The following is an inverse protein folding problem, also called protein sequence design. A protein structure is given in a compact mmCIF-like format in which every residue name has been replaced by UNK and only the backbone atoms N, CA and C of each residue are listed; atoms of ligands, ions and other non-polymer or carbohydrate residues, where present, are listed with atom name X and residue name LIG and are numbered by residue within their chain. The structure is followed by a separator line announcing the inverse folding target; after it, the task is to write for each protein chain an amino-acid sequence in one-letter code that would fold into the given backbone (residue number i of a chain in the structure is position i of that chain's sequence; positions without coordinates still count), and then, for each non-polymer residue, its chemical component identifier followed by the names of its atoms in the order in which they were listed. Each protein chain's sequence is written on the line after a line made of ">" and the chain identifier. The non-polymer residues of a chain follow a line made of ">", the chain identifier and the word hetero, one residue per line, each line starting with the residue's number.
data_IF_073761009553
#
_entry.id   IF_073761009553
#
_cell.length_a   1.000
_cell.length_b   1.000
_cell.length_c   1.000
_cell.angle_alpha   90.00
_cell.angle_beta   90.00
_cell.angle_gamma   90.00
#
_symmetry.space_group_name_H-M   'P 1'
#
loop_
_entity.id
_entity.type
_entity.pdbx_description
1 polymer ?
#
# COMPACT_ATOMS: atom_id res chain seq x y z
N UNK A 1 -17.10 -6.37 -3.64
CA UNK A 1 -17.51 -6.59 -1.64
C UNK A 1 -17.10 -6.10 -0.81
N UNK A 2 -16.80 -4.92 -0.01
CA UNK A 2 -15.74 -4.18 0.45
C UNK A 2 -16.28 -4.71 2.24
N UNK A 3 -16.01 -5.59 2.60
CA UNK A 3 -16.82 -5.41 4.13
C UNK A 3 -16.31 -5.55 5.27
N UNK A 4 -15.30 -4.50 4.91
CA UNK A 4 -14.09 -3.26 6.22
C UNK A 4 -13.49 -2.26 5.51
N UNK A 5 -13.91 -1.27 6.59
CA UNK A 5 -13.34 0.26 5.77
C UNK A 5 -11.94 0.55 6.46
N UNK A 6 -11.86 -0.08 6.73
CA UNK A 6 -10.13 0.17 7.22
C UNK A 6 -9.38 -0.46 6.52
N UNK A 7 -8.11 -0.38 5.88
CA UNK A 7 -6.81 -0.77 5.06
C UNK A 7 -5.84 -0.22 5.51
N UNK A 8 -5.04 -1.10 5.03
CA UNK A 8 -3.77 -0.58 5.19
C UNK A 8 -3.34 0.93 4.60
N UNK A 9 -3.48 0.99 4.04
CA UNK A 9 -3.35 2.56 3.36
C UNK A 9 -3.38 3.83 4.37
N UNK A 10 -4.30 3.28 5.86
CA UNK A 10 -4.51 4.70 6.52
C UNK A 10 -3.61 4.45 7.67
N UNK A 11 -2.53 3.37 7.31
CA UNK A 11 -1.24 3.16 8.06
C UNK A 11 -0.13 4.21 7.67
N UNK A 12 0.69 4.89 8.82
CA UNK A 12 1.70 5.83 8.07
C UNK A 12 3.01 4.63 7.46
N UNK A 13 4.06 5.53 6.61
CA UNK A 13 5.03 4.40 5.97
C UNK A 13 5.98 4.12 6.98
N UNK A 14 5.63 2.26 6.23
CA UNK A 14 6.47 1.32 7.71
C UNK A 14 5.54 1.04 9.35
N UNK A 15 4.68 1.73 9.13
CA UNK A 15 3.59 1.40 9.83
C UNK A 15 2.80 -0.33 9.97
N UNK A 16 2.64 -0.93 10.88
CA UNK A 16 2.49 -2.72 10.66
C UNK A 16 1.13 -2.92 11.57
N UNK A 17 0.52 -3.29 10.66
CA UNK A 17 -1.02 -4.04 11.29
C UNK A 17 -0.29 -5.37 11.86
N UNK A 18 -0.95 -5.19 13.21
CA UNK A 18 -0.91 -6.89 13.54
C UNK A 18 -1.83 -7.72 13.67
N UNK A 19 -2.80 -7.28 14.56
CA UNK A 19 -4.44 -7.78 14.95
C UNK A 19 -5.30 -6.68 15.05
N UNK A 20 -6.33 -7.61 15.15
CA UNK A 20 -7.68 -6.48 15.91
C UNK A 20 -8.44 -7.48 17.07
N UNK A 21 -9.01 -6.33 17.73
CA UNK A 21 -10.03 -7.08 19.18
C UNK A 21 -11.61 -6.47 19.07
N UNK A 22 -12.48 -7.60 19.47
CA UNK A 22 -13.60 -7.08 19.65
C UNK A 22 -14.14 -5.91 20.85
N UNK A 23 -14.24 -4.80 20.42
CA UNK A 23 -14.48 -3.97 21.95
C UNK A 23 -15.77 -3.12 21.54
N UNK A 24 -15.85 -2.72 23.14
CA UNK A 24 -16.97 -1.39 23.04
C UNK A 24 -15.89 0.21 23.49
N UNK A 25 -16.17 0.91 22.52
CA UNK A 25 -15.58 2.32 23.00
C UNK A 25 -16.64 2.89 23.88
N UNK A 26 -16.33 2.95 24.63
CA UNK A 26 -17.26 3.44 26.21
C UNK A 26 -16.68 4.99 26.05
N UNK A 27 -18.59 5.66 26.02
CA UNK A 27 -18.56 7.17 25.37
C UNK A 27 -18.99 7.77 26.70
N UNK A 28 -18.05 9.03 27.01
CA UNK A 28 -17.63 9.74 28.25
C UNK A 28 -19.44 10.70 27.97
N UNK A 29 -19.75 11.08 29.43
CA UNK A 29 -20.90 12.24 29.40
C UNK A 29 -20.69 13.41 28.30
N UNK A 30 -19.55 14.06 28.29
CA UNK A 30 -19.31 15.22 27.47
C UNK A 30 -19.41 14.84 26.09
N UNK A 31 -19.23 13.51 25.99
CA UNK A 31 -19.43 13.40 24.15
C UNK A 31 -20.71 13.50 23.35
N UNK A 32 -21.72 13.85 24.09
CA UNK A 32 -22.92 14.28 24.08
C UNK A 32 -23.65 15.59 23.96
N UNK A 33 -23.35 16.22 22.79
CA UNK A 33 -24.22 17.47 22.39
C UNK A 33 -25.27 17.52 22.76
N UNK A 34 -25.92 18.01 23.30
CA UNK A 34 -27.26 17.77 23.16
C UNK A 34 -28.23 16.58 23.75
N UNK A 35 -28.13 15.82 25.20
CA UNK A 35 -29.09 16.08 25.51
C UNK A 35 -29.24 15.44 27.33
N UNK A 36 -30.05 16.35 28.08
CA UNK A 36 -30.43 16.02 29.57
C UNK A 36 -29.84 15.18 30.04
N UNK A 37 -29.23 15.85 30.98
CA UNK A 37 -28.40 15.39 32.82
C UNK A 37 -29.17 14.18 33.22
N UNK A 38 -29.11 12.85 33.36
CA UNK A 38 -29.37 12.05 34.69
C UNK A 38 -29.23 10.49 34.52
N UNK A 39 -28.04 10.26 34.86
CA UNK A 39 -27.30 9.13 35.38
C UNK A 39 -26.24 8.88 35.05
N UNK A 40 -25.50 8.17 36.45
CA UNK A 40 -23.98 7.84 36.40
C UNK A 40 -23.89 6.34 35.87
N UNK A 41 -23.84 6.45 34.60
CA UNK A 41 -23.72 4.82 33.71
C UNK A 41 -23.22 4.91 32.54
N UNK A 42 -22.43 4.48 31.70
CA UNK A 42 -22.25 5.09 30.64
C UNK A 42 -23.02 4.23 30.05
N UNK A 43 -23.80 4.99 29.04
CA UNK A 43 -25.27 5.12 28.99
C UNK A 43 -24.89 4.61 27.14
N UNK A 44 -24.32 5.09 26.73
CA UNK A 44 -23.87 4.34 25.31
C UNK A 44 -22.46 3.86 24.57
N UNK A 45 -22.81 2.77 24.38
CA UNK A 45 -21.00 2.38 24.03
C UNK A 45 -21.36 2.22 23.14
N UNK A 46 -20.11 2.47 21.53
CA UNK A 46 -19.80 2.36 20.23
C UNK A 46 -18.98 0.51 19.97
N UNK A 47 -19.63 -0.40 19.80
CA UNK A 47 -19.52 -1.79 19.20
C UNK A 47 -18.32 -1.66 18.30
N UNK A 48 -17.04 -2.03 18.23
CA UNK A 48 -16.11 -2.45 16.99
C UNK A 48 -14.75 -2.88 17.06
N UNK A 49 -13.95 -2.78 16.48
CA UNK A 49 -12.95 -3.32 16.38
C UNK A 49 -11.76 -2.24 16.71
N UNK A 50 -11.22 -2.64 17.54
CA UNK A 50 -10.04 -2.06 18.34
C UNK A 50 -8.39 -2.65 17.25
N UNK A 51 -7.81 -2.11 16.12
CA UNK A 51 -6.78 -2.46 15.42
C UNK A 51 -5.45 -2.29 15.71
N UNK A 52 -4.50 -3.32 16.34
CA UNK A 52 -3.24 -2.52 16.50
C UNK A 52 -2.25 -2.50 15.95
N UNK A 53 -1.63 -1.54 15.95
CA UNK A 53 -0.64 -1.46 14.79
C UNK A 53 0.80 -0.85 15.36
N UNK A 54 2.13 -0.97 14.74
CA UNK A 54 2.90 -0.68 15.31
C UNK A 54 3.50 0.76 15.72
N UNK A 55 2.09 1.48 15.10
CA UNK A 55 2.88 3.13 15.51
C UNK A 55 1.50 3.89 15.81
N UNK A 56 0.15 2.88 15.46
CA UNK A 56 -0.43 3.49 16.28
C UNK A 56 -1.96 2.54 16.89
N UNK A 57 -3.15 3.04 17.46
CA UNK A 57 -3.68 2.26 17.22
C UNK A 57 -5.11 2.88 16.58
N UNK A 58 -6.25 1.76 15.81
CA UNK A 58 -7.50 2.44 15.12
C UNK A 58 -8.29 1.58 15.59
N UNK A 59 -9.16 2.75 15.96
CA UNK A 59 -10.70 2.07 16.22
C UNK A 59 -11.61 2.19 15.17
N UNK A 60 -12.51 1.16 14.54
CA UNK A 60 -13.46 0.85 13.61
C UNK A 60 -14.83 0.59 14.51
N UNK A 61 -15.72 1.67 14.55
CA UNK A 61 -17.17 1.16 14.75
C UNK A 61 -17.98 0.60 13.78
N UNK A 62 -18.35 -0.45 14.38
CA UNK A 62 -19.08 -1.84 13.56
C UNK A 62 -20.13 -1.50 12.91
N UNK A 63 -21.01 -0.63 13.96
CA UNK A 63 -22.53 -0.78 13.96
C UNK A 63 -22.84 0.89 13.39
N UNK A 64 -21.94 1.74 13.07
CA UNK A 64 -22.45 3.08 12.57
C UNK A 64 -21.71 2.89 11.76
N UNK A 65 -21.42 2.68 10.13
CA UNK A 65 -20.65 3.30 9.10
C UNK A 65 -20.29 4.75 8.88
N UNK A 66 -21.24 5.77 9.31
CA UNK A 66 -21.15 7.08 9.17
C UNK A 66 -20.17 7.47 10.32
N UNK A 67 -19.92 6.84 11.46
CA UNK A 67 -19.06 6.64 11.96
C UNK A 67 -17.66 6.85 12.04
N UNK A 68 -16.44 7.99 12.33
CA UNK A 68 -15.13 7.89 11.92
C UNK A 68 -14.14 7.13 12.41
N UNK A 69 -13.57 6.47 11.30
CA UNK A 69 -12.44 5.58 12.29
C UNK A 69 -11.35 6.92 12.83
N UNK A 70 -11.17 6.07 14.09
CA UNK A 70 -10.43 7.23 15.16
C UNK A 70 -9.04 6.31 15.14
N UNK A 71 -8.07 7.01 14.64
CA UNK A 71 -6.56 6.72 14.65
C UNK A 71 -6.00 7.74 15.94
N UNK A 72 -5.33 6.71 16.84
CA UNK A 72 -4.66 7.24 17.77
C UNK A 72 -3.38 7.07 17.86
N UNK A 73 -2.38 7.80 17.36
CA UNK A 73 -0.96 7.75 17.21
C UNK A 73 -0.01 7.66 18.47
N UNK A 74 0.84 6.34 18.48
CA UNK A 74 1.40 6.46 20.40
C UNK A 74 2.45 7.60 20.83
N UNK A 75 2.91 8.54 19.54
CA UNK A 75 3.57 9.12 19.64
C UNK A 75 2.55 10.51 20.33
N UNK A 76 1.28 10.44 20.31
CA UNK A 76 0.39 11.29 20.90
C UNK A 76 -0.01 10.92 22.37
N UNK A 77 -0.41 9.41 22.60
CA UNK A 77 -0.65 8.90 23.32
C UNK A 77 0.15 9.66 25.12
N UNK A 78 -0.61 10.44 26.08
CA UNK A 78 -0.03 10.80 27.24
C UNK A 78 -0.03 9.43 28.30
N UNK A 79 -1.00 8.84 28.23
CA UNK A 79 -0.99 7.49 28.61
C UNK A 79 -1.56 6.57 28.23
N UNK A 80 -0.89 4.93 28.72
CA UNK A 80 -2.03 3.47 27.88
C UNK A 80 -1.63 2.95 29.51
N UNK A 81 -3.02 2.52 29.87
CA UNK A 81 -3.24 1.59 31.22
C UNK A 81 -4.46 1.08 31.19
N UNK A 82 -4.44 -0.11 31.90
CA UNK A 82 -5.71 -0.47 32.78
C UNK A 82 -6.71 0.99 33.31
N UNK A 83 -7.81 0.63 33.13
CA UNK A 83 -8.89 1.53 33.65
C UNK A 83 -8.93 0.56 34.97
N UNK A 84 -9.32 1.46 35.82
CA UNK A 84 -9.52 0.98 37.58
C UNK A 84 -10.37 1.91 38.37
N UNK A 85 -11.93 1.34 38.09
CA UNK A 85 -12.90 2.05 38.62
C UNK A 85 -12.16 2.73 40.24
N UNK A 86 -13.18 3.57 40.49
CA UNK A 86 -13.08 4.56 41.91
C UNK A 86 -13.36 3.71 42.85
N UNK A 87 -14.75 2.60 42.39
CA UNK A 87 -15.35 1.74 43.91
C UNK A 87 -14.55 0.58 43.22
N UNK A 88 -14.44 0.07 44.27
CA UNK A 88 -14.15 -1.49 44.91
C UNK A 88 -15.09 -2.63 44.34
N UNK A 89 -15.35 -2.27 43.14
CA UNK A 89 -16.49 -3.77 42.91
C UNK A 89 -15.80 -4.71 41.78
N UNK A 90 -15.60 -5.89 42.81
CA UNK A 90 -14.99 -7.01 42.20
C UNK A 90 -15.06 -7.09 40.79
N UNK A 91 -15.03 -6.92 39.94
CA UNK A 91 -15.12 -7.88 38.39
C UNK A 91 -13.74 -7.54 37.60
N UNK A 92 -13.24 -8.11 36.97
CA UNK A 92 -11.97 -8.03 36.44
C UNK A 92 -12.13 -7.14 34.94
N UNK A 93 -11.11 -5.82 35.51
CA UNK A 93 -11.26 -5.11 34.79
C UNK A 93 -10.85 -5.05 33.49
N UNK A 94 -11.45 -5.12 32.17
CA UNK A 94 -10.90 -5.67 31.02
C UNK A 94 -11.26 -4.05 30.39
N UNK A 95 -10.81 -3.00 30.77
CA UNK A 95 -10.79 -1.55 29.74
C UNK A 95 -9.57 -1.18 30.08
N UNK A 96 -9.15 -1.03 28.69
CA UNK A 96 -8.15 -0.35 28.46
C UNK A 96 -8.23 1.02 28.42
N UNK A 97 -7.74 2.10 28.73
CA UNK A 97 -7.74 3.51 28.75
C UNK A 97 -6.76 3.95 28.44
N UNK A 98 -6.87 4.84 27.31
CA UNK A 98 -5.76 5.48 26.18
C UNK A 98 -5.98 6.81 26.55
N UNK A 99 -5.24 7.58 26.88
CA UNK A 99 -5.04 9.14 26.44
C UNK A 99 -4.11 9.61 26.13
N UNK A 100 -4.51 10.48 25.58
CA UNK A 100 -4.01 11.27 23.92
C UNK A 100 -4.17 12.43 23.98
N UNK A 101 -3.25 13.67 23.63
CA UNK A 101 -3.24 15.30 23.08
C UNK A 101 -4.02 15.41 22.03
N UNK A 102 -3.89 14.03 21.17
CA UNK A 102 -4.71 14.63 19.72
C UNK A 102 -4.87 13.34 19.26
N UNK A 103 -5.80 13.19 18.30
CA UNK A 103 -6.65 11.82 17.57
C UNK A 103 -6.36 12.53 16.34
N UNK A 104 -6.45 11.49 15.06
CA UNK A 104 -6.68 11.15 13.80
C UNK A 104 -8.33 10.63 13.28
N UNK A 105 -9.64 11.50 13.23
CA UNK A 105 -10.01 10.72 12.30
C UNK A 105 -10.25 10.85 10.74
N UNK A 106 -10.84 9.56 10.64
CA UNK A 106 -10.87 9.28 9.04
C UNK A 106 -12.28 8.85 8.67
N UNK A 107 -12.43 8.99 7.36
CA UNK A 107 -13.74 8.41 6.49
C UNK A 107 -15.12 8.58 7.29
N UNK A 108 -15.07 10.16 7.75
CA UNK A 108 -15.87 10.44 8.30
C UNK A 108 -17.63 10.25 7.35
N UNK A 109 -18.54 10.15 7.60
CA UNK A 109 -19.89 9.59 6.48
C UNK A 109 -19.28 8.47 5.84
N UNK A 110 -18.10 7.40 5.43
CA UNK A 110 -17.87 6.54 4.71
C UNK A 110 -17.13 7.38 3.21
N UNK A 111 -16.67 8.60 3.90
CA UNK A 111 -16.34 9.56 2.42
C UNK A 111 -14.72 9.33 2.59
N UNK A 112 -14.22 9.51 1.28
CA UNK A 112 -12.82 9.66 1.01
C UNK A 112 -12.47 11.08 0.93
N UNK A 113 -11.67 11.68 2.54
CA UNK A 113 -11.36 12.69 2.41
C UNK A 113 -10.14 13.20 3.22
N UNK A 114 -9.81 14.45 3.25
CA UNK A 114 -8.48 14.60 3.84
C UNK A 114 -9.09 14.31 5.69
N UNK A 115 -8.32 14.01 6.32
CA UNK A 115 -8.05 13.60 7.70
C UNK A 115 -8.15 14.67 8.60
N UNK A 116 -8.93 14.33 9.09
CA UNK A 116 -8.97 15.40 10.66
C UNK A 116 -8.42 15.45 11.81
N UNK A 117 -7.49 16.50 12.46
CA UNK A 117 -6.76 16.29 13.87
C UNK A 117 -8.04 16.55 14.67
N UNK A 118 -7.80 16.05 15.84
CA UNK A 118 -8.87 16.67 16.26
C UNK A 118 -8.37 16.84 18.55
N UNK A 119 -8.48 17.60 18.80
CA UNK A 119 -8.31 17.39 20.24
C UNK A 119 -8.14 16.64 20.94
N UNK A 120 -7.03 15.86 22.12
CA UNK A 120 -7.21 15.17 23.08
C UNK A 120 -8.23 14.74 24.04
N UNK A 121 -8.37 13.32 23.94
CA UNK A 121 -9.23 12.77 24.85
C UNK A 121 -8.82 12.02 25.67
N UNK A 122 -9.51 11.12 26.88
CA UNK A 122 -9.43 9.78 27.39
C UNK A 122 -10.14 8.63 26.24
N UNK A 123 -9.83 7.36 25.87
CA UNK A 123 -11.18 6.79 25.16
C UNK A 123 -10.60 5.51 26.10
N UNK A 124 -11.73 4.62 26.26
CA UNK A 124 -12.10 3.44 27.08
C UNK A 124 -12.64 2.62 26.19
N UNK A 125 -11.77 1.43 26.41
CA UNK A 125 -12.06 0.14 25.15
C UNK A 125 -12.27 -0.90 26.39
N UNK A 126 -13.57 -1.73 26.21
CA UNK A 126 -13.78 -2.82 27.04
C UNK A 126 -13.68 -3.98 26.10
N UNK A 127 -12.81 -4.89 26.22
CA UNK A 127 -12.37 -6.16 25.36
C UNK A 127 -13.41 -7.11 25.41
N UNK A 128 -13.91 -7.90 24.99
CA UNK A 128 -14.61 -9.65 24.76
C UNK A 128 -14.61 -9.93 24.92
N UNK A 129 -13.37 -10.50 24.35
CA UNK A 129 -13.16 -11.94 24.11
C UNK A 129 -11.67 -12.23 24.36
N UNK A 130 -10.85 -11.17 24.28
CA UNK A 130 -9.54 -11.08 24.27
C UNK A 130 -8.97 -10.74 25.78
N UNK A 131 -7.81 -11.24 26.61
CA UNK A 131 -7.81 -10.43 28.14
C UNK A 131 -6.90 -9.29 27.65
N UNK A 132 -7.11 -8.14 27.66
CA UNK A 132 -6.15 -7.21 28.57
C UNK A 132 -4.48 -7.47 28.99
N UNK A 133 -4.66 -8.30 29.84
CA UNK A 133 -3.55 -8.43 30.36
C UNK A 133 -2.30 -9.25 29.34
N UNK A 134 -2.84 -10.11 28.34
CA UNK A 134 -2.01 -10.88 27.05
C UNK A 134 -1.58 -9.45 25.93
N UNK A 135 -2.13 -8.32 26.44
CA UNK A 135 -1.69 -7.56 25.08
C UNK A 135 -1.09 -6.08 25.72
N UNK A 136 -1.93 -5.81 26.90
CA UNK A 136 -1.21 -4.65 27.71
C UNK A 136 0.08 -3.97 27.87
N UNK A 137 0.71 -5.09 28.10
CA UNK A 137 2.44 -5.03 28.05
C UNK A 137 3.13 -4.83 26.67
N UNK A 138 2.32 -5.03 25.41
CA UNK A 138 2.41 -5.60 24.28
C UNK A 138 2.26 -3.72 23.83
N UNK A 139 0.87 -3.15 23.97
CA UNK A 139 0.84 -1.72 23.94
C UNK A 139 1.48 -0.57 24.58
N UNK A 140 1.89 -0.96 25.95
CA UNK A 140 3.15 0.33 26.52
C UNK A 140 4.53 -0.53 26.22
N UNK A 141 4.81 -1.63 25.28
CA UNK A 141 5.74 -1.66 24.65
C UNK A 141 5.73 -1.02 23.50
N UNK A 142 5.16 -0.50 22.56
CA UNK A 142 4.79 0.21 21.55
C UNK A 142 4.87 1.67 21.66
N UNK A 143 3.84 2.06 23.01
CA UNK A 143 3.95 3.51 23.37
C UNK A 143 5.61 3.89 23.80
N UNK A 144 6.44 3.25 24.43
CA UNK A 144 7.54 3.49 24.85
C UNK A 144 8.56 3.37 23.53
N UNK A 145 7.62 2.63 22.79
CA UNK A 145 8.67 2.69 21.30
C UNK A 145 8.64 4.34 20.50
N UNK A 146 7.57 4.52 20.77
CA UNK A 146 7.15 6.00 20.45
C UNK A 146 8.15 7.21 20.87
N UNK A 147 8.56 7.08 21.91
CA UNK A 147 9.51 7.46 22.25
C UNK A 147 10.84 8.19 22.07
N UNK A 148 10.97 7.10 21.28
CA UNK A 148 12.57 7.00 20.92
C UNK A 148 12.78 7.21 19.80
N UNK A 149 14.14 7.30 19.76
CA UNK A 149 14.26 8.07 17.96
C UNK A 149 14.10 7.23 17.02
N UNK A 150 14.13 7.64 16.11
CA UNK A 150 13.22 7.16 14.97
C UNK A 150 14.04 5.88 14.32
N UNK A 151 15.51 5.43 14.23
CA UNK A 151 16.25 4.24 14.36
C UNK A 151 16.01 3.15 15.28
N UNK A 152 15.55 3.85 16.39
CA UNK A 152 15.82 2.74 17.95
C UNK A 152 14.44 1.89 17.88
N UNK A 153 13.28 2.96 17.61
CA UNK A 153 11.81 2.79 17.61
C UNK A 153 11.88 1.63 16.06
N UNK A 154 12.34 1.91 14.92
CA UNK A 154 12.11 0.73 14.23
C UNK A 154 12.82 -0.52 14.13
N UNK A 155 13.91 -0.21 15.16
CA UNK A 155 14.95 -1.69 15.56
C UNK A 155 13.92 -2.34 16.51
N UNK A 156 13.56 -2.12 17.40
CA UNK A 156 12.36 -2.46 18.04
C UNK A 156 10.99 -3.21 17.72
N UNK A 157 10.52 -2.07 16.57
CA UNK A 157 9.22 -2.61 15.98
C UNK A 157 9.76 -3.77 15.24
N UNK A 158 10.93 -3.58 14.24
CA UNK A 158 11.51 -4.62 13.36
C UNK A 158 11.76 -6.22 14.22
N UNK A 159 12.42 -6.05 15.79
CA UNK A 159 12.30 -7.24 16.52
C UNK A 159 10.92 -7.69 16.89
N UNK A 160 10.33 -7.03 16.78
CA UNK A 160 8.61 -7.33 17.85
C UNK A 160 8.37 -8.51 16.33
N UNK A 161 8.49 -7.75 15.66
CA UNK A 161 7.50 -8.40 13.82
C UNK A 161 8.14 -9.50 13.92
N UNK A 162 9.44 -9.45 13.84
CA UNK A 162 10.45 -10.84 13.33
C UNK A 162 10.06 -12.10 14.69
N UNK A 163 10.08 -11.44 15.57
CA UNK A 163 9.37 -12.16 17.13
C UNK A 163 8.01 -13.23 16.47
N UNK A 164 7.10 -12.34 15.82
CA UNK A 164 5.50 -12.53 15.68
C UNK A 164 5.96 -13.29 14.55
N UNK A 165 6.11 -12.81 13.34
CA UNK A 165 6.18 -14.17 12.90
C UNK A 165 6.59 -15.11 12.40
N UNK A 166 8.08 -14.87 13.24
CA UNK A 166 8.41 -16.77 13.30
C UNK A 166 7.77 -17.58 14.43
N UNK A 167 6.90 -17.30 15.14
CA UNK A 167 5.78 -17.75 15.77
C UNK A 167 4.24 -18.22 14.90
N UNK A 168 4.43 -17.76 13.89
CA UNK A 168 3.05 -18.15 13.12
C UNK A 168 3.94 -19.32 12.20
N UNK A 169 2.80 -20.74 12.32
CA UNK A 169 3.34 -21.80 10.99
C UNK A 169 1.89 -21.85 10.81
N UNK A 170 2.31 -22.42 9.28
CA UNK A 170 1.11 -22.87 8.32
C UNK A 170 0.10 -23.70 9.03
N UNK A 171 -0.98 -23.10 8.84
CA UNK A 171 -1.74 -24.41 9.26
C UNK A 171 -2.31 -25.46 8.11
N UNK A 172 -2.06 -26.63 8.67
CA UNK A 172 -2.11 -27.91 7.46
C UNK A 172 -3.84 -27.69 7.13
N UNK A 173 -4.26 -27.67 7.86
CA UNK A 173 -5.81 -27.58 8.00
C UNK A 173 -6.50 -26.62 6.66
N UNK A 174 -5.43 -25.64 6.11
CA UNK A 174 -5.96 -25.01 5.03
C UNK A 174 -5.59 -25.45 3.93
N UNK A 175 -4.46 -26.50 3.68
CA UNK A 175 -4.68 -27.71 2.38
C UNK A 175 -5.76 -28.15 1.75
N UNK A 176 -5.88 -27.25 0.15
CA UNK A 176 -6.86 -28.10 -0.37
C UNK A 176 -7.32 -29.81 -0.47
N UNK A 177 -6.49 -30.62 -0.56
CA UNK A 177 -6.15 -31.77 -0.34
C UNK A 177 -5.39 -32.54 0.11
N UNK A 178 -5.43 -33.72 1.05
CA UNK A 178 -4.83 -34.45 2.24
C UNK A 178 -3.69 -34.55 0.93
N UNK A 179 -3.61 -35.25 0.15
CA UNK A 179 -2.43 -35.80 -0.86
C UNK A 179 -1.45 -34.30 -1.29
N UNK A 180 -1.55 -33.24 -0.66
CA UNK A 180 -0.82 -32.12 -1.20
C UNK A 180 0.64 -32.35 -0.44
N UNK A 181 1.41 -32.42 -0.80
CA UNK A 181 3.04 -32.28 -0.44
C UNK A 181 3.74 -30.99 -0.55
N UNK A 182 4.27 -30.45 1.04
CA UNK A 182 4.60 -29.37 0.82
C UNK A 182 6.15 -29.55 0.16
N UNK A 183 6.57 -28.57 -0.28
CA UNK A 183 7.56 -28.52 -0.96
C UNK A 183 8.60 -27.20 -1.08
N UNK A 184 8.18 -25.90 -0.90
CA UNK A 184 9.06 -25.29 0.16
C UNK A 184 7.94 -24.37 0.82
N UNK A 185 8.52 -23.41 1.56
CA UNK A 185 7.37 -22.15 2.88
C UNK A 185 8.98 -20.80 2.61
N UNK A 186 8.47 -19.84 2.25
CA UNK A 186 9.09 -19.12 2.26
C UNK A 186 8.62 -17.66 2.90
N UNK A 187 8.63 -16.69 4.02
CA UNK A 187 8.77 -15.67 4.14
C UNK A 187 8.98 -14.49 3.00
N UNK A 188 7.81 -13.81 3.14
CA UNK A 188 7.76 -13.33 1.96
C UNK A 188 6.91 -11.91 1.98
N UNK A 189 6.93 -10.39 1.30
CA UNK A 189 6.49 -9.30 1.50
C UNK A 189 5.20 -9.53 0.04
N UNK A 190 3.77 -9.02 0.70
CA UNK A 190 3.17 -8.76 -0.60
C UNK A 190 3.23 -7.23 -0.78
N UNK A 191 3.61 -6.77 -2.40
CA UNK A 191 3.70 -5.37 -2.75
C UNK A 191 2.24 -5.64 -3.45
N UNK A 192 1.27 -4.07 -2.55
CA UNK A 192 0.19 -3.45 -3.27
C UNK A 192 0.57 -2.20 -3.36
N UNK A 193 -0.12 -1.02 -4.28
CA UNK A 193 0.59 0.39 -4.15
C UNK A 193 0.38 0.85 -2.79
N UNK A 194 1.68 1.36 -2.44
CA UNK A 194 2.05 2.34 -1.21
C UNK A 194 1.70 1.72 0.09
N UNK A 195 1.42 0.07 0.30
CA UNK A 195 1.55 -1.09 0.87
C UNK A 195 2.00 -2.31 0.62
N UNK A 196 2.97 -2.67 1.65
CA UNK A 196 3.84 -3.57 2.30
C UNK A 196 3.19 -4.66 2.55
N UNK A 197 2.99 -6.31 2.70
CA UNK A 197 1.64 -6.35 3.49
C UNK A 197 2.97 -8.17 3.66
N UNK A 198 3.70 -7.95 5.32
CA UNK A 198 4.45 -9.15 5.14
C UNK A 198 3.82 -10.75 5.43
N UNK A 199 3.96 -11.64 4.64
CA UNK A 199 3.32 -12.86 5.07
C UNK A 199 4.01 -14.13 4.40
N UNK A 200 3.85 -15.22 4.43
CA UNK A 200 4.04 -16.42 3.76
C UNK A 200 3.69 -16.99 2.46
N UNK A 201 4.56 -17.88 1.94
CA UNK A 201 4.04 -18.36 0.78
C UNK A 201 4.85 -19.38 0.40
N UNK A 202 3.52 -20.51 0.45
CA UNK A 202 3.95 -22.07 0.71
C UNK A 202 3.74 -22.34 -0.96
N UNK A 203 4.76 -23.37 -0.72
CA UNK A 203 4.30 -24.01 -2.39
C UNK A 203 4.00 -25.71 -1.86
N UNK A 204 3.15 -26.06 -2.59
CA UNK A 204 2.85 -27.91 -3.17
C UNK A 204 3.04 -28.43 -4.19
N UNK A 205 2.60 -29.72 -4.11
CA UNK A 205 2.73 -30.37 -5.55
C UNK A 205 1.55 -29.46 -6.70
N UNK A 206 0.63 -28.87 -5.97
CA UNK A 206 -0.68 -28.28 -6.95
C UNK A 206 -1.26 -26.57 -6.62
N UNK A 207 -0.80 -26.18 -5.59
CA UNK A 207 -0.97 -24.86 -5.40
C UNK A 207 -0.20 -24.31 -4.48
N UNK A 208 -0.21 -23.14 -5.11
CA UNK A 208 0.67 -21.99 -4.10
C UNK A 208 -0.30 -21.47 -3.45
N UNK A 209 -0.08 -21.07 -1.99
CA UNK A 209 -0.62 -20.50 -0.95
C UNK A 209 0.28 -19.27 -0.13
N UNK A 210 -0.63 -18.32 -0.18
CA UNK A 210 0.04 -17.20 0.42
C UNK A 210 -1.00 -16.65 1.36
N UNK A 211 -0.19 -16.48 2.55
CA UNK A 211 -0.81 -16.33 4.16
C UNK A 211 -0.45 -15.47 4.60
N UNK A 212 -0.77 -14.23 4.93
CA UNK A 212 -0.77 -12.68 5.42
C UNK A 212 -0.50 -13.13 7.05
N UNK A 213 0.42 -12.02 7.29
CA UNK A 213 0.85 -12.34 9.04
C UNK A 213 -0.42 -12.06 10.03
N UNK A 214 -0.95 -10.84 9.47
CA UNK A 214 -2.14 -10.27 9.95
C UNK A 214 -3.41 -11.09 9.38
N UNK A 215 -4.65 -10.56 9.95
CA UNK A 215 -6.23 -10.96 9.87
C UNK A 215 -7.00 -9.53 9.14
N UNK A 216 -6.05 -8.97 8.58
CA UNK A 216 -6.75 -7.70 7.48
C UNK A 216 -7.60 -8.52 6.16
N UNK A 217 -7.32 -9.29 5.67
CA UNK A 217 -8.01 -10.25 4.69
C UNK A 217 -8.96 -11.30 5.53
N UNK A 218 -10.59 -11.02 4.68
CA UNK A 218 -11.34 -11.93 5.47
C UNK A 218 -11.32 -13.38 5.20
N UNK A 219 -10.49 -13.49 4.41
CA UNK A 219 -9.77 -14.74 4.37
C UNK A 219 -8.55 -15.56 4.94
N UNK A 220 -8.06 -16.24 5.70
CA UNK A 220 -6.38 -16.21 6.20
C UNK A 220 -5.57 -16.32 4.79
N UNK A 221 -6.25 -16.98 4.07
CA UNK A 221 -5.14 -17.76 3.03
C UNK A 221 -5.43 -17.56 1.36
N UNK A 222 -5.11 -16.71 0.84
CA UNK A 222 -4.94 -17.07 -1.13
C UNK A 222 -4.47 -18.00 -1.21
N UNK A 223 -5.72 -18.81 -2.14
CA UNK A 223 -5.27 -20.30 -2.51
C UNK A 223 -5.17 -20.58 -3.96
N UNK A 224 -3.93 -20.10 -4.75
CA UNK A 224 -3.74 -20.26 -6.05
C UNK A 224 -3.20 -21.78 -6.70
N UNK A 225 -4.43 -22.42 -7.56
CA UNK A 225 -3.94 -23.57 -8.21
C UNK A 225 -2.88 -23.79 -9.61
N UNK A 226 -1.92 -24.63 -9.28
CA UNK A 226 -1.05 -24.52 -10.18
C UNK A 226 -1.55 -24.31 -11.87
N UNK A 227 -2.20 -25.35 -12.29
CA UNK A 227 -3.06 -25.31 -13.41
C UNK A 227 -3.91 -24.20 -13.88
N UNK A 228 -4.03 -22.95 -12.90
CA UNK A 228 -5.02 -21.81 -13.35
C UNK A 228 -4.02 -20.68 -13.47
N UNK A 229 -2.50 -20.62 -13.88
CA UNK A 229 -1.67 -20.19 -13.43
C UNK A 229 -1.46 -19.29 -15.01
N UNK A 230 -1.77 -18.01 -15.20
CA UNK A 230 -1.39 -17.81 -16.57
C UNK A 230 0.05 -17.11 -16.80
N UNK A 231 0.37 -16.37 -16.19
CA UNK A 231 1.45 -15.75 -15.89
C UNK A 231 2.30 -15.56 -14.58
N UNK A 232 3.93 -15.95 -14.71
CA UNK A 232 4.68 -16.35 -13.85
C UNK A 232 6.00 -15.71 -13.73
N UNK A 233 6.21 -13.98 -13.58
CA UNK A 233 7.42 -13.39 -14.16
C UNK A 233 8.20 -13.08 -12.85
N UNK A 234 9.57 -13.07 -13.02
CA UNK A 234 10.42 -12.43 -12.21
C UNK A 234 10.42 -11.10 -12.34
N UNK A 235 10.17 -9.80 -11.46
CA UNK A 235 11.04 -8.72 -11.45
C UNK A 235 11.71 -8.34 -9.89
N UNK A 236 11.44 -7.23 -10.75
CA UNK A 236 12.66 -6.20 -9.30
C UNK A 236 11.88 -5.71 -8.49
N UNK A 237 12.21 -5.16 -7.33
CA UNK A 237 11.39 -4.88 -6.02
C UNK A 237 13.04 -3.62 -5.60
N UNK A 238 12.32 -2.54 -5.68
CA UNK A 238 13.68 -1.47 -5.14
C UNK A 238 14.99 -1.83 -5.70
N UNK A 239 14.71 -1.81 -7.19
CA UNK A 239 15.90 -2.11 -7.69
C UNK A 239 16.82 -3.76 -7.67
N UNK A 240 15.94 -4.39 -6.50
CA UNK A 240 17.00 -5.96 -6.39
C UNK A 240 15.84 -6.39 -7.19
N UNK A 241 16.50 -8.02 -7.46
CA UNK A 241 16.36 -9.16 -8.35
C UNK A 241 15.47 -10.30 -7.15
N UNK A 242 14.58 -9.57 -6.29
CA UNK A 242 13.65 -10.08 -5.62
C UNK A 242 12.13 -10.58 -5.20
N UNK A 243 11.63 -9.30 -6.66
CA UNK A 243 10.51 -9.53 -7.02
C UNK A 243 9.66 -10.97 -7.78
N UNK A 244 8.78 -11.50 -8.00
CA UNK A 244 7.93 -12.27 -8.05
C UNK A 244 6.43 -12.05 -8.53
N UNK A 245 6.16 -11.85 -9.84
CA UNK A 245 5.01 -11.64 -10.36
C UNK A 245 4.11 -12.87 -10.63
N UNK A 246 2.83 -13.02 -10.25
CA UNK A 246 2.27 -14.11 -10.27
C UNK A 246 0.73 -13.55 -10.75
N UNK A 247 0.23 -13.91 -11.95
CA UNK A 247 -1.38 -14.15 -12.57
C UNK A 247 -2.21 -15.25 -12.80
N UNK A 248 -3.14 -15.41 -12.35
CA UNK A 248 -3.96 -16.47 -12.65
C UNK A 248 -5.44 -16.05 -12.40
N UNK A 249 -6.18 -17.15 -13.51
CA UNK A 249 -7.53 -17.11 -13.78
C UNK A 249 -8.54 -17.85 -12.97
N UNK A 250 -9.27 -17.85 -11.73
CA UNK A 250 -10.56 -18.69 -12.06
C UNK A 250 -11.90 -17.48 -11.62
N UNK A 251 -12.29 -17.32 -12.79
CA UNK A 251 -13.15 -16.73 -13.16
C UNK A 251 -13.00 -15.37 -13.13
N UNK A 252 -11.86 -14.71 -12.67
CA UNK A 252 -11.82 -13.49 -12.79
C UNK A 252 -10.10 -13.32 -12.96
N UNK A 253 -9.20 -12.18 -13.71
CA UNK A 253 -7.98 -12.31 -13.37
C UNK A 253 -7.76 -11.39 -12.31
N UNK A 254 -6.42 -12.02 -11.67
CA UNK A 254 -6.13 -12.05 -10.17
C UNK A 254 -4.29 -12.10 -10.12
N UNK A 255 -3.82 -10.91 -9.24
CA UNK A 255 -2.56 -10.60 -9.68
C UNK A 255 -1.95 -10.90 -8.26
N UNK A 256 -0.98 -11.49 -7.86
CA UNK A 256 -0.41 -11.58 -6.90
C UNK A 256 1.42 -11.05 -7.56
N UNK A 257 1.98 -9.82 -6.49
CA UNK A 257 3.40 -9.58 -6.88
C UNK A 257 3.78 -9.79 -4.92
N UNK A 258 4.92 -10.33 -5.04
CA UNK A 258 5.35 -10.83 -4.10
C UNK A 258 6.67 -10.27 -4.02
N UNK A 259 7.76 -9.96 -3.03
CA UNK A 259 8.87 -9.90 -2.99
C UNK A 259 9.59 -10.70 -1.66
N UNK A 260 10.74 -11.36 -2.14
CA UNK A 260 11.73 -12.04 -1.38
C UNK A 260 13.00 -11.72 -0.67
N UNK A 261 13.39 -11.95 0.39
CA UNK A 261 14.13 -11.74 1.33
C UNK A 261 15.71 -11.59 0.52
N UNK A 262 16.13 -12.27 -0.46
CA UNK A 262 17.03 -12.34 -1.78
C UNK A 262 16.50 -12.98 -2.67
N UNK A 263 17.53 -12.76 -3.91
CA UNK A 263 17.78 -13.46 -5.30
C UNK A 263 17.29 -14.78 -4.80
N UNK A 264 17.96 -15.88 -3.91
CA UNK A 264 18.77 -17.12 -4.19
C UNK A 264 17.59 -17.60 -3.67
N UNK A 265 16.68 -17.10 -2.47
CA UNK A 265 15.07 -17.95 -2.38
C UNK A 265 14.66 -17.65 -3.30
N UNK A 266 14.43 -16.67 -4.02
CA UNK A 266 12.79 -16.04 -4.80
C UNK A 266 13.83 -16.84 -6.54
N UNK A 267 14.96 -17.30 -6.53
CA UNK A 267 15.21 -18.29 -7.66
C UNK A 267 14.95 -19.51 -7.33
N UNK A 268 15.04 -20.29 -6.02
CA UNK A 268 14.54 -21.35 -5.51
C UNK A 268 13.24 -22.00 -5.08
N UNK A 269 12.60 -20.98 -5.13
CA UNK A 269 11.04 -20.64 -4.94
C UNK A 269 10.82 -21.23 -7.05
N UNK A 270 10.97 -20.12 -7.30
CA UNK A 270 10.66 -20.34 -8.71
C UNK A 270 11.13 -21.31 -9.52
N UNK A 271 12.67 -21.84 -9.66
CA UNK A 271 12.69 -23.46 -10.39
C UNK A 271 11.51 -24.53 -9.72
N UNK A 272 11.32 -24.25 -7.90
CA UNK A 272 10.73 -25.83 -7.52
C UNK A 272 8.94 -25.39 -8.05
N UNK A 273 8.34 -24.08 -8.24
CA UNK A 273 7.30 -23.92 -8.94
C UNK A 273 7.53 -24.85 -10.13
N UNK A 274 8.32 -24.14 -11.46
CA UNK A 274 8.44 -24.69 -12.69
C UNK A 274 8.61 -25.71 -13.48
N UNK A 275 9.15 -26.55 -12.04
CA UNK A 275 9.58 -27.94 -11.82
C UNK A 275 7.90 -29.01 -11.92
N UNK A 276 7.00 -28.54 -11.12
CA UNK A 276 5.31 -28.90 -10.51
C UNK A 276 4.96 -29.69 -11.99
N UNK A 277 4.44 -30.99 -12.23
CA UNK A 277 3.56 -31.52 -13.00
C UNK A 277 2.32 -30.52 -13.58
N UNK A 278 1.58 -29.61 -12.71
CA UNK A 278 0.63 -29.18 -12.68
C UNK A 278 0.81 -27.77 -13.08
N UNK A 279 2.58 -27.39 -13.25
CA UNK A 279 2.45 -25.98 -13.98
C UNK A 279 2.97 -26.10 -15.30
N UNK A 280 2.38 -24.83 -16.01
CA UNK A 280 2.29 -25.08 -17.65
C UNK A 280 2.23 -24.06 -18.05
N UNK A 281 2.84 -22.80 -16.96
CA UNK A 281 3.38 -21.17 -18.08
C UNK A 281 4.05 -21.96 -19.05
N UNK A 282 3.91 -21.16 -20.46
CA UNK A 282 4.69 -21.20 -21.62
C UNK A 282 5.56 -19.64 -21.86
N UNK A 283 6.73 -19.54 -21.01
CA UNK A 283 6.80 -18.01 -21.43
C UNK A 283 7.42 -17.99 -22.83
N UNK A 284 6.66 -16.92 -22.98
CA UNK A 284 6.24 -16.20 -24.60
C UNK A 284 8.11 -15.61 -25.08
N UNK A 285 8.62 -16.18 -26.36
CA UNK A 285 9.66 -16.24 -26.59
C UNK A 285 9.59 -14.36 -27.20
N UNK A 286 10.62 -13.83 -26.48
CA UNK A 286 10.06 -12.10 -26.83
C UNK A 286 10.40 -11.42 -28.75
N UNK A 287 10.89 -11.77 -29.48
CA UNK A 287 11.20 -12.05 -31.21
C UNK A 287 9.94 -12.09 -31.54
N UNK A 288 9.17 -13.25 -30.82
CA UNK A 288 8.11 -13.66 -31.88
C UNK A 288 7.11 -11.75 -31.48
N UNK A 289 6.66 -11.71 -29.97
CA UNK A 289 5.69 -10.51 -30.37
C UNK A 289 6.47 -9.43 -30.68
N UNK A 290 7.63 -8.91 -30.74
CA UNK A 290 8.52 -7.82 -31.67
C UNK A 290 7.44 -8.00 -33.56
N UNK A 291 7.78 -9.58 -33.51
CA UNK A 291 7.19 -9.30 -35.01
C UNK A 291 6.05 -9.25 -35.47
N UNK A 292 4.92 -10.01 -34.08
CA UNK A 292 3.58 -9.83 -34.30
C UNK A 292 3.10 -8.22 -34.71
N UNK A 293 3.86 -7.42 -33.91
CA UNK A 293 3.87 -6.04 -33.66
C UNK A 293 4.03 -5.21 -34.52
N UNK A 294 5.10 -5.67 -35.33
CA UNK A 294 5.35 -4.82 -37.03
C UNK A 294 4.76 -5.27 -38.01
N UNK A 295 3.89 -6.66 -37.98
CA UNK A 295 3.17 -6.49 -39.05
C UNK A 295 1.09 -7.03 -38.71
N UNK A 296 1.74 -5.41 -37.44
CA UNK A 296 -0.17 -5.29 -37.13
C UNK A 296 -0.91 -6.42 -36.52
N UNK A 297 -0.27 -6.97 -36.23
CA UNK A 297 -1.32 -8.74 -35.25
C UNK A 297 -1.13 -8.00 -33.92
N UNK A 298 -0.44 -6.67 -33.35
CA UNK A 298 -0.44 -6.28 -32.03
C UNK A 298 -0.61 -4.87 -32.12
N UNK A 299 -1.36 -3.89 -31.47
CA UNK A 299 -1.29 -2.79 -31.16
C UNK A 299 -0.01 -2.17 -30.81
N UNK A 300 0.31 -0.88 -30.85
CA UNK A 300 1.08 0.16 -30.28
C UNK A 300 1.40 -0.09 -28.81
N UNK A 301 0.15 -0.38 -28.34
CA UNK A 301 -0.38 -0.15 -27.40
C UNK A 301 -0.18 -1.46 -26.51
N UNK A 302 -0.96 -2.37 -26.44
CA UNK A 302 -0.23 -3.63 -26.43
C UNK A 302 1.14 -3.93 -26.23
N UNK A 303 2.03 -3.47 -27.44
CA UNK A 303 3.33 -4.01 -27.34
C UNK A 303 3.96 -3.32 -26.23
N UNK A 304 3.71 -1.74 -26.30
CA UNK A 304 3.95 -0.56 -25.21
C UNK A 304 4.17 -1.75 -23.89
N UNK A 305 3.04 -1.80 -23.60
CA UNK A 305 2.55 -2.88 -22.38
C UNK A 305 3.52 -4.06 -22.21
N UNK A 306 3.62 -4.59 -23.10
CA UNK A 306 4.51 -5.92 -23.30
C UNK A 306 5.88 -5.47 -22.94
N UNK A 307 6.53 -4.85 -23.83
CA UNK A 307 7.51 -3.85 -23.33
C UNK A 307 8.34 -3.06 -21.87
N UNK A 308 7.09 -2.79 -21.26
CA UNK A 308 7.00 -2.14 -19.82
C UNK A 308 6.51 -3.49 -18.83
N UNK A 309 6.18 -4.58 -18.90
CA UNK A 309 6.19 -5.88 -18.23
C UNK A 309 7.65 -6.17 -18.50
N UNK A 310 8.47 -6.49 -19.83
CA UNK A 310 9.59 -7.02 -19.44
C UNK A 310 11.02 -6.40 -19.18
N UNK A 311 10.77 -4.70 -18.78
CA UNK A 311 11.17 -3.92 -17.97
C UNK A 311 10.85 -4.05 -16.41
N UNK A 312 10.03 -4.61 -16.05
CA UNK A 312 9.59 -5.06 -14.86
C UNK A 312 9.02 -3.94 -14.23
N UNK A 313 8.13 -3.50 -15.39
CA UNK A 313 7.06 -2.48 -14.39
C UNK A 313 5.08 -3.17 -14.32
N UNK A 314 4.81 -2.64 -13.15
CA UNK A 314 3.45 -3.33 -12.56
C UNK A 314 2.91 -2.11 -12.34
N UNK A 315 1.78 -2.24 -12.51
CA UNK A 315 0.51 -1.66 -12.01
C UNK A 315 0.61 -1.92 -10.61
N UNK A 316 1.11 -3.11 -9.70
CA UNK A 316 1.38 -2.94 -8.00
C UNK A 316 2.46 -2.26 -7.55
N UNK A 317 3.09 -1.82 -8.24
CA UNK A 317 4.50 -0.59 -7.49
C UNK A 317 4.72 0.22 -8.27
N UNK A 318 3.72 1.62 -7.52
CA UNK A 318 4.20 3.07 -8.08
C UNK A 318 5.29 3.54 -8.68
N UNK A 319 6.17 2.57 -7.78
CA UNK A 319 7.81 3.15 -8.24
C UNK A 319 8.07 2.65 -9.31
N UNK A 320 7.68 1.64 -9.84
CA UNK A 320 8.19 1.26 -11.42
C UNK A 320 6.55 1.18 -12.45
N UNK A 321 6.02 2.26 -12.49
CA UNK A 321 4.31 1.95 -12.94
C UNK A 321 4.61 2.29 -14.23
N UNK A 322 4.23 1.70 -15.08
CA UNK A 322 4.23 1.60 -16.45
C UNK A 322 4.12 3.24 -17.16
N UNK A 323 5.42 2.76 -18.29
CA UNK A 323 5.38 4.83 -18.63
C UNK A 323 5.05 4.30 -20.13
N UNK A 324 4.60 5.47 -21.07
CA UNK A 324 3.79 5.49 -22.12
C UNK A 324 4.82 7.15 -22.37
N UNK A 325 4.79 7.47 -23.75
CA UNK A 325 5.47 8.31 -24.56
C UNK A 325 4.17 9.70 -24.53
N UNK A 326 4.54 11.00 -24.05
CA UNK A 326 3.65 12.32 -24.67
C UNK A 326 3.98 11.56 -26.24
N UNK A 327 2.50 11.58 -27.15
CA UNK A 327 2.66 11.65 -27.95
C UNK A 327 2.53 12.66 -28.92
N UNK A 328 0.76 13.51 -28.59
CA UNK A 328 0.68 14.83 -29.25
C UNK A 328 1.02 15.75 -28.47
N UNK A 329 1.13 16.82 -28.89
CA UNK A 329 1.78 18.19 -29.01
C UNK A 329 1.02 19.34 -28.94
N UNK A 330 -0.02 19.29 -29.17
CA UNK A 330 -1.41 20.12 -29.70
C UNK A 330 -2.23 20.05 -28.75
N UNK A 331 -2.17 20.69 -28.02
CA UNK A 331 -3.82 20.69 -26.41
C UNK A 331 -4.37 22.41 -26.56
N UNK A 332 -4.29 22.89 -27.59
CA UNK A 332 -4.55 24.29 -27.65
C UNK A 332 -5.69 24.65 -28.57
N UNK A 333 -5.42 23.70 -29.67
CA UNK A 333 -6.12 23.83 -30.68
C UNK A 333 -8.16 23.07 -30.51
N UNK A 334 -8.55 23.61 -30.99
CA UNK A 334 -10.40 23.47 -31.27
C UNK A 334 -10.19 22.09 -31.87
N UNK A 335 -9.72 21.64 -32.82
CA UNK A 335 -9.56 20.65 -33.85
C UNK A 335 -8.21 19.99 -33.66
N UNK A 336 -8.23 19.02 -33.61
CA UNK A 336 -7.00 18.53 -34.01
C UNK A 336 -6.88 17.07 -35.47
N UNK A 337 -6.27 18.24 -35.98
CA UNK A 337 -5.72 17.89 -37.47
C UNK A 337 -4.56 16.44 -37.46
N UNK A 338 -5.27 15.24 -37.67
CA UNK A 338 -4.13 14.12 -37.34
C UNK A 338 -3.33 14.03 -38.54
N UNK A 339 -3.77 14.10 -39.61
CA UNK A 339 -2.82 14.63 -40.60
C UNK A 339 -1.02 15.47 -40.90
N UNK A 340 -1.66 16.24 -39.88
CA UNK A 340 -0.22 17.03 -39.91
C UNK A 340 0.39 16.20 -39.07
N UNK A 341 2.30 16.64 -39.57
CA UNK A 341 3.13 15.75 -38.65
C UNK A 341 3.54 16.76 -37.88
N UNK A 342 3.03 18.15 -37.87
CA UNK A 342 3.54 19.08 -36.34
C UNK A 342 2.87 18.87 -35.20
N UNK A 343 1.82 18.62 -35.10
CA UNK A 343 0.75 17.86 -33.67
C UNK A 343 1.77 17.07 -32.80
N UNK A 344 2.47 15.76 -33.73
CA UNK A 344 3.29 15.01 -32.98
C UNK A 344 4.55 15.54 -32.66
N UNK A 345 4.72 14.81 -31.20
CA UNK A 345 6.54 14.65 -30.62
C UNK A 345 6.87 14.08 -31.66
N UNK A 346 8.17 14.68 -31.48
CA UNK A 346 9.73 13.65 -31.98
C UNK A 346 9.85 12.93 -30.94
N UNK A 347 9.39 11.74 -30.94
CA UNK A 347 9.92 10.48 -30.23
C UNK A 347 11.19 10.07 -30.39
N UNK A 348 11.99 10.52 -30.79
CA UNK A 348 13.67 10.08 -31.08
C UNK A 348 14.71 11.13 -30.05
N UNK A 349 13.61 11.89 -29.36
CA UNK A 349 14.11 12.73 -28.18
C UNK A 349 13.29 12.52 -26.67
N UNK A 350 14.16 12.36 -25.78
CA UNK A 350 13.69 12.85 -24.09
C UNK A 350 12.68 14.05 -24.29
N UNK A 351 11.98 14.27 -23.06
CA UNK A 351 11.00 15.47 -22.52
C UNK A 351 12.01 16.49 -22.52
N UNK A 352 13.39 16.67 -22.06
CA UNK A 352 13.98 17.35 -21.40
C UNK A 352 15.01 17.73 -22.72
N UNK A 353 14.24 17.23 -23.95
CA UNK A 353 15.27 17.82 -25.00
C UNK A 353 14.08 18.25 -26.11
N UNK A 354 13.31 18.43 -25.89
CA UNK A 354 12.28 18.43 -27.30
C UNK A 354 12.58 20.12 -27.58
N UNK A 355 12.63 20.88 -26.27
CA UNK A 355 13.29 22.33 -26.41
C UNK A 355 14.52 22.67 -26.74
N UNK A 356 15.32 23.25 -27.01
CA UNK A 356 16.72 23.08 -27.87
C UNK A 356 16.90 24.29 -26.83
N UNK A 357 16.58 25.12 -26.47
CA UNK A 357 16.62 26.45 -25.44
C UNK A 357 17.40 25.73 -23.84
N UNK A 358 16.30 25.06 -23.39
CA UNK A 358 15.86 23.95 -22.03
C UNK A 358 16.97 23.50 -22.36
N UNK A 359 17.13 22.28 -23.11
CA UNK A 359 18.54 21.26 -23.52
C UNK A 359 19.86 22.59 -23.05
N UNK A 360 19.99 23.62 -23.30
CA UNK A 360 21.41 23.90 -23.41
C UNK A 360 21.32 24.12 -21.85
N UNK A 361 20.14 25.07 -21.11
CA UNK A 361 20.76 25.53 -20.13
C UNK A 361 21.01 24.02 -19.04
N UNK A 362 20.27 22.90 -19.08
CA UNK A 362 20.53 21.57 -18.80
C UNK A 362 21.66 21.08 -18.91
N UNK A 363 22.62 21.14 -20.14
CA UNK A 363 23.51 20.89 -20.06
C UNK A 363 24.83 21.92 -19.22
N UNK A 364 24.50 23.19 -19.41
CA UNK A 364 25.36 24.04 -18.42
C UNK A 364 24.85 23.53 -17.14
N UNK A 365 24.28 23.95 -17.06
CA UNK A 365 23.80 22.93 -15.24
C UNK A 365 24.80 21.73 -14.48
N UNK A 366 24.52 20.79 -16.07
CA UNK A 366 25.70 19.88 -15.75
C UNK A 366 26.71 20.12 -15.81
N UNK A 367 27.32 20.75 -16.46
CA UNK A 367 28.87 21.11 -16.83
C UNK A 367 29.23 21.91 -15.29
N UNK A 368 28.78 22.64 -14.63
CA UNK A 368 29.10 23.61 -13.52
C UNK A 368 29.16 22.33 -12.67
N UNK A 369 28.81 21.25 -12.19
CA UNK A 369 28.14 19.91 -11.54
C UNK A 369 30.11 19.34 -11.32
N UNK A 370 30.26 18.86 -10.37
CA UNK A 370 31.29 18.32 -10.23
C UNK A 370 31.44 16.70 -10.47
N UNK A 371 32.44 16.31 -11.53
CA UNK A 371 32.36 15.18 -11.85
C UNK A 371 31.80 14.27 -11.55
N UNK A 372 31.60 13.58 -10.28
CA UNK A 372 31.31 12.17 -9.56
C UNK A 372 29.89 12.91 -9.65
N UNK A 373 28.98 13.76 -10.18
CA UNK A 373 27.70 14.07 -9.81
C UNK A 373 27.06 14.34 -11.24
N UNK A 374 27.59 14.23 -12.40
CA UNK A 374 26.95 15.05 -13.55
C UNK A 374 25.56 14.13 -13.85
N UNK A 375 24.55 15.01 -13.90
CA UNK A 375 23.70 14.31 -14.86
C UNK A 375 22.92 15.30 -15.08
N UNK A 376 21.78 15.13 -16.03
CA UNK A 376 21.08 16.26 -17.17
C UNK A 376 19.69 16.36 -16.32
N UNK A 377 19.23 15.50 -15.45
CA UNK A 377 17.87 15.55 -15.17
C UNK A 377 17.39 15.19 -13.87
N UNK A 378 17.50 15.97 -12.77
CA UNK A 378 17.81 16.05 -11.42
C UNK A 378 15.90 15.45 -11.11
N UNK A 379 14.89 15.45 -11.85
CA UNK A 379 13.51 14.55 -11.42
C UNK A 379 13.58 13.66 -12.67
N UNK A 380 12.90 12.30 -12.34
CA UNK A 380 12.59 10.97 -13.40
C UNK A 380 10.78 11.51 -13.45
N UNK A 381 11.15 10.68 -14.99
CA UNK A 381 9.97 11.08 -15.73
C UNK A 381 8.52 10.13 -15.00
N UNK A 382 9.36 9.33 -14.25
CA UNK A 382 7.95 8.11 -13.84
C UNK A 382 8.56 8.06 -12.51
N UNK A 383 7.40 8.27 -11.20
CA UNK A 383 7.46 8.55 -9.64
C UNK A 383 6.08 8.07 -9.29
N UNK A 384 5.88 7.51 -8.01
CA UNK A 384 4.87 7.66 -7.40
C UNK A 384 3.70 8.63 -7.46
N UNK A 385 4.09 9.64 -6.87
CA UNK A 385 3.58 11.00 -7.24
C UNK A 385 3.13 11.95 -8.73
N UNK A 386 3.45 11.41 -9.17
CA UNK A 386 3.37 11.67 -10.94
C UNK A 386 2.25 10.75 -11.19
N UNK A 387 2.44 9.32 -10.63
CA UNK A 387 1.15 8.46 -11.56
C UNK A 387 0.06 8.90 -10.37
N UNK A 388 0.08 8.63 -9.23
CA UNK A 388 -1.02 9.94 -8.18
C UNK A 388 -1.85 10.95 -9.02
N UNK A 389 -0.74 11.98 -9.28
CA UNK A 389 -0.95 13.26 -9.96
C UNK A 389 -2.04 13.20 -10.92
N UNK A 390 -2.02 11.78 -11.97
CA UNK A 390 -3.19 12.06 -13.01
C UNK A 390 -3.90 10.99 -12.28
N UNK A 391 -3.98 9.62 -11.52
CA UNK A 391 -4.69 9.52 -10.84
C UNK A 391 -6.18 9.82 -9.99
N UNK A 392 -5.34 10.99 -9.41
CA UNK A 392 -5.77 10.99 -7.83
C UNK A 392 -7.92 11.33 -8.06
N UNK A 393 -8.84 11.25 -9.18
CA UNK A 393 -10.03 11.49 -9.11
C UNK A 393 -10.63 9.61 -9.12
N UNK A 394 -9.55 8.55 -9.77
CA UNK A 394 -9.76 7.16 -9.63
C UNK A 394 -9.18 6.62 -8.22
N UNK A 395 -8.29 7.37 -7.61
CA UNK A 395 -7.76 6.48 -6.52
C UNK A 395 -7.41 7.64 -5.41
N UNK A 396 -8.02 7.98 -5.51
CA UNK A 396 -8.44 9.44 -3.96
C UNK A 396 -7.31 8.56 -2.51
N UNK A 397 -8.13 7.61 -2.29
CA UNK A 397 -7.31 7.13 -0.90
C UNK A 397 -5.65 7.01 -1.03
N UNK A 398 -5.02 6.46 -2.10
CA UNK A 398 -3.70 6.20 -2.97
C UNK A 398 -3.02 7.41 -2.69
N UNK A 399 -3.79 8.82 -2.93
CA UNK A 399 -3.22 10.16 -2.80
C UNK A 399 -2.99 10.34 -1.73
N UNK A 400 -4.57 10.96 -0.63
CA UNK A 400 -4.34 10.40 0.91
C UNK A 400 -3.50 10.17 1.59
N UNK A 401 -2.79 8.76 1.24
CA UNK A 401 -1.99 8.03 1.99
C UNK A 401 -0.70 8.12 1.53
N UNK A 402 -0.49 9.20 0.14
CA UNK A 402 1.35 9.47 -0.17
C UNK A 402 1.37 10.65 0.57
N UNK A 403 0.03 11.57 0.72
CA UNK A 403 0.39 13.23 0.91
C UNK A 403 -0.19 13.04 2.76
N UNK A 404 -0.17 12.08 3.58
CA UNK A 404 0.02 12.00 5.22
C UNK A 404 -1.41 13.07 5.40
N UNK A 405 -2.34 11.92 4.76
CA UNK A 405 -3.82 12.48 4.63
C UNK A 405 -4.36 13.51 4.26
N UNK A 406 -3.41 14.46 3.44
CA UNK A 406 -4.36 15.56 2.82
C UNK A 406 -4.17 15.65 1.10
N UNK A 407 -5.09 15.42 0.32
CA UNK A 407 -4.47 16.47 -0.86
C UNK A 407 -3.37 17.16 -0.65
N UNK A 408 -2.72 17.48 -2.73
CA UNK A 408 -1.55 17.91 -2.41
C UNK A 408 -2.43 19.99 -2.94
N UNK A 409 -1.86 21.18 -2.81
CA UNK A 409 -2.69 22.52 -2.97
C UNK A 409 -3.00 21.87 -4.53
N UNK A 410 -4.35 23.09 -4.40
CA UNK A 410 -5.12 23.14 -5.71
C UNK A 410 -4.30 23.26 -7.12
N UNK A 411 -3.64 24.38 -6.89
CA UNK A 411 -3.16 24.88 -7.90
C UNK A 411 -1.69 24.15 -8.25
N UNK A 412 -1.05 22.70 -7.56
CA UNK A 412 -0.51 21.82 -7.98
C UNK A 412 -1.25 20.28 -8.34
N UNK A 413 -2.62 20.86 -8.35
CA UNK A 413 -3.48 18.95 -8.86
C UNK A 413 -3.27 19.20 -9.77
N UNK A 414 -3.46 18.14 -10.99
CA UNK A 414 -4.01 17.99 -12.09
C UNK A 414 -4.96 18.59 -12.61
N UNK A 415 -5.65 19.71 -13.62
CA UNK A 415 -6.56 20.24 -14.04
C UNK A 415 -7.18 20.32 -15.64
N UNK A 416 -5.86 20.60 -16.36
CA UNK A 416 -5.95 20.42 -17.70
C UNK A 416 -4.72 19.79 -18.09
N UNK A 417 -5.11 19.21 -19.36
CA UNK A 417 -3.90 18.29 -20.22
C UNK A 417 -3.01 19.43 -20.60
N UNK A 418 -3.31 20.23 -21.16
CA UNK A 418 -2.66 21.60 -21.80
C UNK A 418 -1.66 22.15 -20.48
N UNK A 419 -1.97 22.35 -19.14
CA UNK A 419 -1.27 23.03 -18.72
C UNK A 419 -0.40 22.09 -18.15
N UNK A 420 -0.53 20.85 -18.10
CA UNK A 420 0.56 19.57 -17.70
C UNK A 420 1.52 19.69 -18.67
N UNK A 421 1.15 19.34 -20.29
CA UNK A 421 2.09 18.92 -21.20
C UNK A 421 3.07 20.98 -21.13
N UNK A 422 2.42 21.82 -20.90
CA UNK A 422 3.19 22.98 -21.06
C UNK A 422 4.27 22.88 -20.10
N UNK A 423 3.67 22.62 -18.86
CA UNK A 423 4.62 22.52 -17.98
C UNK A 423 5.90 21.11 -18.15
N UNK A 424 5.64 20.40 -18.84
CA UNK A 424 6.89 18.89 -19.09
C UNK A 424 7.55 19.82 -20.60
N UNK A 425 7.02 20.98 -21.01
CA UNK A 425 8.22 21.41 -21.91
C UNK A 425 8.85 22.92 -21.55
N UNK A 426 8.19 23.74 -20.26
CA UNK A 426 9.47 24.77 -19.45
C UNK A 426 9.55 24.76 -18.32
N UNK A 427 9.04 23.91 -17.45
CA UNK A 427 9.42 23.76 -16.37
C UNK A 427 10.89 22.78 -16.42
N UNK A 428 12.27 23.04 -15.53
CA UNK A 428 13.62 22.86 -15.55
C UNK A 428 13.68 21.44 -14.50
N UNK A 429 12.25 21.06 -14.17
CA UNK A 429 12.13 20.41 -12.53
C UNK A 429 11.17 18.68 -13.38
N UNK A 430 10.21 19.13 -14.93
CA UNK A 430 9.26 18.38 -15.01
C UNK A 430 9.58 17.80 -16.25
N UNK A 431 9.90 16.14 -16.11
CA UNK A 431 10.02 15.48 -17.32
C UNK A 431 9.38 14.83 -17.25
N UNK A 432 7.76 14.12 -16.93
CA UNK A 432 6.97 13.57 -17.31
C UNK A 432 6.63 12.88 -18.44
N UNK A 433 6.53 11.65 -18.20
CA UNK A 433 6.03 11.01 -19.31
C UNK A 433 4.74 10.23 -18.86
#
# INVERSE_FOLDING_TARGET
>A
MEKERFSLLLLEPGEIYFEDFSVDLLLQPDDQQSQSKSSSSFQSSLIGRLKMCSKSVVFEAKDDIRQPLIKIAYKDCLQIRRWEPTRLDTMECNVLAIECSHYTEMLNDNVVQPYQQKDGKVFLFNFHYAKLDDYIQQLCQLHRASTLHAYEQNSMIATIVFSRHNRVKFNPLWLENLYEKIICDYQVDEINPLVVNPGRLLLTNAFVYFQPYNNIQRYPVVKIRLKTIQSFTKRRFLLRHVGLELRWSDGSDQLLYVSFRNQTVRDDFYAKTTQQDDFSVVEQIPESITLKWQNGLISNYDYLLYLNSLADRTYQDLTQYPVFPWVICDYTSEELDLGDPTVYRDLTKPVGALSQERLQRLKERCEEMGDDQKFLYGSHYSAPGLVLFYLVRKYPKLMLCLQNGRFDHPDRMFNKVEDVYSNCMINMADFKE
#
